data_IF_180360082201
#
_entry.id   IF_180360082201
#
_cell.length_a   1.000
_cell.length_b   1.000
_cell.length_c   1.000
_cell.angle_alpha   90.00
_cell.angle_beta   90.00
_cell.angle_gamma   90.00
#
_symmetry.space_group_name_H-M   'P 1'
#
loop_
_entity.id
_entity.type
_entity.pdbx_description
1 polymer ?
#
# COMPACT_ATOMS: atom_id res chain seq x y z
N UNK A 1 -2.38 45.90 38.72
CA UNK A 1 -2.07 43.98 38.31
C UNK A 1 -3.05 43.70 36.61
N UNK A 2 -2.10 43.85 35.82
CA UNK A 2 -2.75 43.87 34.24
C UNK A 2 -2.01 42.94 33.78
N UNK A 3 -2.45 41.54 33.94
CA UNK A 3 -2.29 40.23 33.45
C UNK A 3 -3.74 39.10 32.96
N UNK A 4 -4.65 39.62 33.44
CA UNK A 4 -6.03 38.65 33.30
C UNK A 4 -6.38 38.73 31.51
N UNK A 5 -6.31 39.92 30.68
CA UNK A 5 -7.34 39.94 29.64
C UNK A 5 -6.27 39.37 28.35
N UNK A 6 -4.74 38.98 28.17
CA UNK A 6 -4.37 38.58 27.01
C UNK A 6 -4.93 37.45 26.96
N UNK A 7 -4.91 36.57 28.25
CA UNK A 7 -5.06 35.42 27.74
C UNK A 7 -6.23 34.84 26.93
N UNK A 8 -7.23 35.11 27.85
CA UNK A 8 -8.67 34.58 27.00
C UNK A 8 -8.86 35.26 25.64
N UNK A 9 -8.14 36.50 25.19
CA UNK A 9 -7.96 36.75 23.65
C UNK A 9 -7.39 36.10 22.86
N UNK A 10 -6.04 35.20 23.02
CA UNK A 10 -5.67 34.67 22.45
C UNK A 10 -5.99 33.29 21.74
N UNK A 11 -7.53 32.37 22.88
CA UNK A 11 -8.10 31.26 22.76
C UNK A 11 -8.89 31.23 21.85
N UNK A 12 -9.89 32.84 21.46
CA UNK A 12 -10.74 32.86 20.13
C UNK A 12 -9.96 33.17 19.02
N UNK A 13 -8.86 33.74 18.88
CA UNK A 13 -8.16 33.93 17.84
C UNK A 13 -7.59 32.68 16.74
N UNK A 14 -7.90 31.40 17.47
CA UNK A 14 -7.36 30.38 17.64
C UNK A 14 -8.47 29.51 16.71
N UNK A 15 -9.44 29.60 16.95
CA UNK A 15 -11.05 28.80 16.48
C UNK A 15 -11.42 29.44 15.47
N UNK A 16 -10.68 30.85 14.86
CA UNK A 16 -11.96 31.45 13.85
C UNK A 16 -10.98 31.91 12.89
N UNK A 17 -9.35 31.52 12.62
CA UNK A 17 -8.61 31.53 11.05
C UNK A 17 -7.62 30.35 11.26
N UNK A 18 -8.15 29.09 10.98
CA UNK A 18 -7.57 28.12 10.49
C UNK A 18 -8.43 27.42 9.16
N UNK A 19 -8.22 29.07 8.17
CA UNK A 19 -8.38 28.35 6.48
C UNK A 19 -7.06 28.06 6.77
N UNK A 20 -7.22 26.53 6.84
CA UNK A 20 -6.17 25.38 6.32
C UNK A 20 -6.12 25.55 4.73
N UNK A 21 -5.02 26.40 4.30
CA UNK A 21 -5.40 26.72 2.84
C UNK A 21 -3.97 25.51 2.67
N UNK A 22 -4.46 24.45 2.35
CA UNK A 22 -3.86 23.05 2.33
C UNK A 22 -3.90 23.23 0.33
N UNK A 23 -2.91 24.22 -0.02
CA UNK A 23 -2.13 24.08 -0.98
C UNK A 23 -1.03 23.00 -1.55
N UNK A 24 -1.77 22.05 -1.04
CA UNK A 24 -0.99 20.55 -1.38
C UNK A 24 -2.18 19.97 -1.59
N UNK A 25 -2.59 19.67 -3.13
CA UNK A 25 -3.17 18.83 -4.28
C UNK A 25 -3.91 17.31 -3.55
N UNK A 26 -5.08 17.24 -3.71
CA UNK A 26 -5.58 15.74 -2.88
C UNK A 26 -4.18 14.97 -3.72
N UNK A 27 -4.36 13.57 -2.99
CA UNK A 27 -3.50 12.70 -3.45
C UNK A 27 -3.90 11.50 -4.35
N UNK A 28 -3.87 10.92 -5.86
CA UNK A 28 -4.48 10.49 -6.84
C UNK A 28 -3.65 9.58 -7.55
N UNK A 29 -4.26 8.58 -7.83
CA UNK A 29 -3.47 7.46 -8.65
C UNK A 29 -4.13 7.73 -9.87
N UNK A 30 -2.93 7.07 -11.04
CA UNK A 30 -3.53 6.62 -12.36
C UNK A 30 -4.64 6.02 -12.46
N UNK A 31 -5.29 5.72 -13.53
CA UNK A 31 -6.06 5.39 -13.97
C UNK A 31 -6.18 3.25 -13.75
N UNK A 32 -6.84 2.80 -12.86
CA UNK A 32 -6.37 1.28 -12.93
C UNK A 32 -5.93 1.23 -11.78
N UNK A 33 -5.64 1.99 -10.84
CA UNK A 33 -4.92 1.90 -9.24
C UNK A 33 -5.89 2.76 -8.37
N UNK A 34 -5.45 1.73 -7.54
CA UNK A 34 -6.67 2.16 -6.44
C UNK A 34 -5.55 2.48 -5.01
N UNK A 35 -6.08 4.14 -4.64
CA UNK A 35 -5.59 4.63 -3.72
C UNK A 35 -6.00 4.36 -2.22
N UNK A 36 -4.99 3.82 -1.07
CA UNK A 36 -5.04 3.78 -0.16
C UNK A 36 -4.32 4.88 0.53
N UNK A 37 -5.47 5.47 0.87
CA UNK A 37 -5.34 7.03 1.52
C UNK A 37 -4.62 7.18 2.84
N UNK A 38 -4.27 6.39 3.79
CA UNK A 38 -3.70 6.41 4.78
C UNK A 38 -2.12 6.68 4.55
N UNK A 39 -1.51 5.76 4.01
CA UNK A 39 0.14 5.78 3.52
C UNK A 39 0.14 6.80 1.91
N UNK A 40 -1.24 7.34 1.39
CA UNK A 40 -0.84 7.66 0.23
C UNK A 40 -0.08 7.31 -0.59
N UNK A 41 -0.33 5.88 -0.50
CA UNK A 41 0.39 4.87 -1.78
C UNK A 41 -0.91 4.17 -2.61
N UNK A 42 -0.97 3.96 -4.21
CA UNK A 42 -1.32 3.70 -5.41
C UNK A 42 -1.05 2.13 -5.30
N UNK A 43 -2.03 0.98 -5.41
CA UNK A 43 -1.84 -0.43 -5.29
C UNK A 43 -2.80 -0.88 -7.23
N UNK A 44 -2.37 -1.58 -7.56
CA UNK A 44 -2.74 -1.94 -8.94
C UNK A 44 -2.18 -3.67 -8.90
N UNK A 45 -3.19 -4.57 -9.14
CA UNK A 45 -3.21 -5.99 -8.87
C UNK A 45 -3.61 -6.45 -10.74
N UNK A 46 -2.25 -7.58 -10.48
CA UNK A 46 -2.34 -8.49 -11.99
C UNK A 46 -2.61 -9.59 -11.86
N UNK A 47 -3.53 -10.27 -12.31
CA UNK A 47 -4.50 -11.24 -12.39
C UNK A 47 -3.82 -12.38 -13.34
N UNK A 48 -2.44 -12.23 -14.04
CA UNK A 48 -1.54 -12.81 -15.03
C UNK A 48 -0.58 -13.68 -14.40
N UNK A 49 -0.56 -14.93 -14.63
CA UNK A 49 0.41 -15.95 -13.68
C UNK A 49 1.60 -16.09 -14.06
N UNK A 50 2.15 -15.14 -13.04
CA UNK A 50 3.90 -14.98 -13.42
C UNK A 50 4.98 -15.72 -12.00
N UNK A 51 6.21 -15.98 -12.16
CA UNK A 51 6.69 -15.96 -10.92
C UNK A 51 7.37 -14.56 -10.30
N UNK A 52 7.72 -14.51 -8.63
CA UNK A 52 7.76 -14.05 -8.39
C UNK A 52 9.05 -12.54 -8.87
N UNK A 53 9.99 -13.33 -9.83
CA UNK A 53 11.14 -12.29 -10.41
C UNK A 53 10.40 -11.84 -11.06
N UNK A 54 9.67 -11.94 -11.53
CA UNK A 54 9.33 -11.53 -12.94
C UNK A 54 7.70 -10.42 -12.64
N UNK A 55 7.33 -10.94 -11.85
CA UNK A 55 6.10 -9.89 -11.24
C UNK A 55 7.21 -8.78 -10.92
N UNK A 56 8.24 -8.58 -10.11
CA UNK A 56 8.84 -7.62 -9.55
C UNK A 56 9.41 -6.96 -10.56
N UNK A 57 10.06 -7.64 -12.05
CA UNK A 57 10.64 -6.51 -12.83
C UNK A 57 9.29 -6.09 -13.55
N UNK A 58 7.90 -6.66 -13.59
CA UNK A 58 6.71 -6.01 -14.43
C UNK A 58 6.26 -4.84 -13.41
N UNK A 59 6.12 -4.69 -11.99
CA UNK A 59 6.29 -3.20 -11.38
C UNK A 59 7.20 -2.33 -11.80
N UNK A 60 8.36 -3.01 -11.51
CA UNK A 60 9.85 -1.64 -12.09
C UNK A 60 9.49 -1.35 -12.91
N UNK A 61 9.26 -2.17 -14.23
CA UNK A 61 9.10 -1.08 -15.71
C UNK A 61 7.57 0.06 -15.78
N UNK A 62 6.66 -0.38 -14.68
CA UNK A 62 5.80 0.71 -14.22
C UNK A 62 6.03 1.75 -13.08
N UNK A 63 7.84 1.84 -13.14
CA UNK A 63 8.12 2.61 -12.03
C UNK A 63 7.20 2.59 -10.82
N UNK A 64 7.25 1.37 -10.62
CA UNK A 64 6.26 0.67 -8.95
C UNK A 64 7.59 -0.33 -8.08
N UNK A 65 6.28 -0.61 -7.37
CA UNK A 65 7.36 -1.99 -6.97
C UNK A 65 6.37 -3.00 -6.61
N UNK A 66 6.34 -4.09 -5.87
CA UNK A 66 5.97 -5.21 -5.50
C UNK A 66 5.10 -4.69 -4.24
N UNK A 67 3.92 -4.98 -3.73
CA UNK A 67 3.47 -4.51 -2.65
C UNK A 67 3.85 -4.46 -1.25
N UNK A 68 4.01 -3.75 -0.55
CA UNK A 68 4.53 -3.91 1.14
C UNK A 68 3.77 -3.44 1.94
N UNK A 69 4.07 -4.28 3.20
CA UNK A 69 2.42 -4.30 4.18
C UNK A 69 2.99 -4.30 5.34
N UNK A 70 2.15 -2.33 5.81
CA UNK A 70 3.07 -2.09 6.99
C UNK A 70 2.00 -2.35 8.52
N UNK A 71 0.78 -3.00 7.78
CA UNK A 71 -0.28 -2.50 9.03
C UNK A 71 -1.36 -3.79 7.81
N UNK A 72 -2.08 -4.06 9.42
CA UNK A 72 -3.28 -4.96 9.58
C UNK A 72 -4.58 -4.18 8.67
N UNK A 73 -4.46 -2.61 8.57
CA UNK A 73 -5.43 -2.32 7.89
C UNK A 73 -5.04 -2.43 6.56
N UNK A 74 -3.85 -2.10 5.87
CA UNK A 74 -3.23 -2.16 4.75
C UNK A 74 -3.13 -4.09 3.84
N UNK A 75 -3.01 -4.56 4.88
CA UNK A 75 -3.14 -6.20 4.79
C UNK A 75 -4.51 -6.77 4.42
N UNK A 76 -5.51 -6.01 4.89
CA UNK A 76 -6.88 -6.17 4.89
C UNK A 76 -6.95 -5.60 3.84
N UNK A 77 -6.99 -4.38 3.12
CA UNK A 77 -6.91 -3.55 1.92
C UNK A 77 -6.63 -4.33 0.69
N UNK A 78 -5.55 -5.03 0.93
CA UNK A 78 -4.90 -5.96 -0.25
C UNK A 78 -5.89 -7.12 -0.38
N UNK A 79 -6.22 -7.69 0.87
CA UNK A 79 -7.22 -9.16 0.94
C UNK A 79 -8.31 -8.19 0.14
N UNK A 80 -8.83 -7.77 0.31
CA UNK A 80 -10.42 -7.15 -0.32
C UNK A 80 -9.99 -6.69 -1.61
N UNK A 81 -9.04 -5.98 -2.16
CA UNK A 81 -8.71 -5.50 -3.49
C UNK A 81 -8.49 -6.73 -4.16
N UNK A 82 -7.74 -7.98 -3.84
CA UNK A 82 -7.51 -9.30 -4.31
C UNK A 82 -9.05 -10.25 -4.54
N UNK A 83 -10.13 -9.71 -3.54
CA UNK A 83 -11.16 -10.26 -3.70
C UNK A 83 -11.92 -9.89 -4.96
N UNK A 84 -11.80 -8.61 -4.55
CA UNK A 84 -13.14 -7.70 -5.76
C UNK A 84 -12.10 -7.57 -7.29
N UNK A 85 -11.22 -8.27 -7.32
CA UNK A 85 -10.43 -8.91 -8.61
C UNK A 85 -10.52 -9.88 -8.97
N UNK A 86 -11.21 -11.43 -8.49
CA UNK A 86 -10.47 -12.53 -7.88
C UNK A 86 -9.25 -12.62 -8.37
N UNK A 87 -8.40 -11.84 -8.34
CA UNK A 87 -6.84 -12.46 -8.15
C UNK A 87 -6.35 -13.57 -6.82
N UNK A 88 -6.43 -14.63 -7.24
CA UNK A 88 -6.21 -15.73 -6.41
C UNK A 88 -4.56 -15.56 -6.54
N UNK A 89 -4.31 -15.80 -5.05
CA UNK A 89 -2.70 -15.75 -4.59
C UNK A 89 -2.02 -14.71 -4.58
N UNK A 90 -2.11 -13.88 -4.72
CA UNK A 90 -1.36 -12.48 -5.72
C UNK A 90 0.07 -12.48 -4.41
N UNK A 91 1.24 -12.51 -5.18
CA UNK A 91 2.61 -12.18 -5.04
C UNK A 91 2.51 -11.02 -4.55
N UNK A 92 3.32 -10.69 -3.07
CA UNK A 92 3.77 -9.47 -2.49
C UNK A 92 5.03 -9.38 -2.38
N UNK A 93 5.43 -7.86 -1.90
CA UNK A 93 6.89 -7.51 -1.94
C UNK A 93 7.96 -8.37 -1.09
N UNK A 94 7.80 -9.00 0.20
CA UNK A 94 8.32 -10.08 0.96
C UNK A 94 9.22 -10.96 0.43
N UNK A 95 10.20 -10.86 0.53
CA UNK A 95 11.39 -11.85 0.22
C UNK A 95 12.57 -12.16 1.66
N UNK A 96 12.77 -13.61 1.85
CA UNK A 96 13.41 -13.73 2.71
C UNK A 96 14.64 -14.03 1.99
N UNK A 97 16.08 -13.46 2.37
CA UNK A 97 17.38 -13.62 2.02
C UNK A 97 18.04 -14.13 3.76
N UNK A 98 18.94 -15.05 3.03
CA UNK A 98 20.23 -15.08 4.02
C UNK A 98 20.34 -14.01 5.36
N UNK A 99 19.87 -12.91 4.83
CA UNK A 99 19.94 -12.08 5.98
C UNK A 99 18.98 -11.66 6.38
N UNK A 100 17.98 -12.55 6.72
CA UNK A 100 16.29 -12.17 7.35
C UNK A 100 15.50 -11.68 5.66
N UNK A 101 13.95 -11.75 6.62
CA UNK A 101 12.59 -10.89 5.86
C UNK A 101 13.36 -9.51 5.27
N UNK A 102 12.71 -9.22 4.16
CA UNK A 102 12.97 -7.49 3.53
C UNK A 102 11.81 -7.27 1.94
N UNK A 103 11.38 -5.90 2.45
CA UNK A 103 10.84 -5.82 1.62
C UNK A 103 11.55 -5.12 0.10
N UNK A 104 10.82 -5.48 -1.05
CA UNK A 104 11.71 -5.17 -1.53
C UNK A 104 11.86 -3.62 -2.11
N UNK A 105 10.85 -2.45 -1.26
CA UNK A 105 11.31 -1.05 -1.38
C UNK A 105 12.01 -0.92 -0.27
N UNK A 106 13.19 -1.75 0.48
CA UNK A 106 13.92 -1.14 1.46
C UNK A 106 13.31 -0.65 2.61
N UNK A 107 12.03 -0.72 2.78
CA UNK A 107 11.03 -0.47 4.43
C UNK A 107 11.74 -1.54 5.03
N UNK A 108 11.85 -0.82 6.33
CA UNK A 108 11.45 -2.28 7.61
C UNK A 108 10.65 -2.80 7.43
N UNK A 109 10.79 -3.98 8.08
CA UNK A 109 9.99 -5.35 8.34
C UNK A 109 9.30 -4.87 9.29
N UNK A 110 8.16 -3.42 10.04
CA UNK A 110 7.58 -3.19 11.36
C UNK A 110 6.25 -4.43 11.39
N UNK A 111 6.24 -5.19 10.18
CA UNK A 111 4.70 -5.68 10.46
C UNK A 111 4.93 -7.15 9.96
N UNK A 112 4.62 -7.83 10.53
CA UNK A 112 5.08 -9.52 10.33
C UNK A 112 3.40 -10.58 11.09
N UNK A 113 2.52 -9.83 11.42
CA UNK A 113 1.54 -10.40 11.89
C UNK A 113 0.16 -11.20 11.24
N UNK A 114 0.61 -11.25 9.86
CA UNK A 114 -0.10 -12.16 8.60
C UNK A 114 0.74 -13.01 8.29
N UNK A 115 1.62 -14.00 8.90
CA UNK A 115 1.81 -15.43 8.20
C UNK A 115 1.18 -16.68 9.28
N UNK A 116 0.92 -17.58 8.14
CA UNK A 116 0.10 -18.70 8.45
C UNK A 116 1.01 -19.39 9.40
N UNK A 117 -0.09 -20.22 10.38
CA UNK A 117 0.77 -20.91 11.58
C UNK A 117 1.94 -21.57 10.78
N UNK A 118 2.84 -21.36 11.42
CA UNK A 118 4.54 -22.44 11.06
C UNK A 118 4.80 -21.40 9.90
N UNK A 119 4.80 -20.22 9.31
CA UNK A 119 5.42 -19.79 8.17
C UNK A 119 5.79 -18.65 8.54
N UNK A 120 6.88 -18.22 8.19
CA UNK A 120 7.99 -18.79 7.45
C UNK A 120 8.71 -19.70 7.63
N UNK A 121 8.73 -20.90 6.82
CA UNK A 121 9.40 -22.36 7.12
C UNK A 121 10.60 -22.34 6.66
N UNK A 122 11.26 -21.25 6.03
CA UNK A 122 12.91 -21.08 5.11
C UNK A 122 13.53 -22.51 5.15
N UNK A 123 12.56 -23.10 3.72
CA UNK A 123 13.10 -24.43 3.34
C UNK A 123 13.85 -24.00 1.95
N UNK A 124 14.59 -22.72 1.53
CA UNK A 124 14.57 -22.26 -0.39
C UNK A 124 13.17 -21.53 -0.79
N UNK A 125 11.89 -21.77 0.15
CA UNK A 125 10.72 -20.64 0.00
C UNK A 125 11.36 -19.64 0.35
N UNK A 126 11.60 -18.04 -0.71
CA UNK A 126 11.94 -17.09 -0.42
C UNK A 126 11.17 -16.17 -0.54
N UNK A 127 10.01 -16.20 -1.07
CA UNK A 127 9.26 -15.04 -1.61
C UNK A 127 7.77 -15.33 -0.87
N UNK A 128 7.13 -14.40 -0.22
CA UNK A 128 5.95 -14.19 0.16
C UNK A 128 4.69 -13.78 -0.81
N UNK A 129 3.76 -15.23 -0.71
CA UNK A 129 1.92 -14.16 -1.39
C UNK A 129 0.99 -14.64 0.00
N UNK A 130 0.00 -13.69 -0.37
CA UNK A 130 -1.25 -13.50 0.36
C UNK A 130 -2.21 -14.26 -0.28
N UNK A 131 -2.85 -14.81 0.49
CA UNK A 131 -4.00 -15.73 0.25
C UNK A 131 -5.31 -14.62 -0.34
N UNK A 132 -5.26 -14.60 -1.39
CA UNK A 132 -6.63 -13.61 -1.76
C UNK A 132 -8.11 -14.56 -1.98
N UNK A 133 -8.19 -15.87 -1.77
CA UNK A 133 -9.26 -16.54 -2.15
C UNK A 133 -9.87 -16.70 -0.86
N UNK A 134 -11.28 -16.74 -1.10
CA UNK A 134 -12.08 -16.93 0.28
C UNK A 134 -12.65 -18.51 0.59
N UNK A 135 -12.05 -19.67 -0.25
CA UNK A 135 -12.44 -20.64 -0.22
C UNK A 135 -12.08 -21.87 0.74
N UNK A 136 -11.15 -21.05 1.85
CA UNK A 136 -10.37 -21.85 2.95
C UNK A 136 -10.30 -20.87 4.27
N UNK A 137 -11.20 -19.98 4.37
CA UNK A 137 -11.06 -19.24 5.50
C UNK A 137 -9.51 -18.78 5.70
N UNK A 138 -8.51 -18.62 4.86
CA UNK A 138 -7.36 -18.20 4.78
C UNK A 138 -6.92 -16.76 4.68
N UNK A 139 -8.05 -16.21 3.70
CA UNK A 139 -7.87 -15.21 3.00
C UNK A 139 -6.85 -13.87 4.13
N UNK A 140 -5.90 -13.27 3.24
CA UNK A 140 -5.26 -12.40 4.08
C UNK A 140 -3.95 -12.94 5.03
N UNK A 141 -3.69 -14.31 4.95
CA UNK A 141 -2.86 -15.11 5.37
C UNK A 141 -1.61 -15.03 4.35
N UNK A 142 -0.10 -14.71 4.39
CA UNK A 142 0.91 -14.96 4.10
C UNK A 142 1.96 -16.59 4.56
N UNK A 143 1.61 -16.75 2.82
CA UNK A 143 2.16 -18.09 2.81
C UNK A 143 3.85 -18.01 1.68
N UNK A 144 5.11 -19.02 2.41
CA UNK A 144 5.97 -18.56 1.37
C UNK A 144 6.09 -19.57 0.42
N UNK A 145 6.62 -19.23 -0.52
CA UNK A 145 6.98 -19.99 -1.93
C UNK A 145 8.30 -20.19 -2.45
N UNK A 146 8.67 -20.89 -3.21
CA UNK A 146 9.64 -20.42 -4.62
C UNK A 146 9.81 -19.40 -5.01
N UNK A 147 10.32 -18.42 -5.13
CA UNK A 147 10.37 -17.17 -5.85
C UNK A 147 10.00 -17.61 -8.13
N UNK A 148 10.45 -18.74 -7.89
CA UNK A 148 10.27 -19.12 -10.00
C UNK A 148 9.13 -20.28 -9.86
N UNK A 149 8.61 -20.25 -8.73
CA UNK A 149 7.15 -20.72 -9.36
C UNK A 149 6.00 -20.78 -10.41
N UNK A 150 5.80 -21.17 -11.47
CA UNK A 150 4.86 -20.05 -12.01
C UNK A 150 3.57 -21.07 -11.95
N UNK A 151 2.54 -20.79 -12.46
CA UNK A 151 1.38 -21.22 -11.80
C UNK A 151 0.69 -22.44 -11.22
N UNK A 152 1.80 -22.97 -9.82
CA UNK A 152 1.12 -23.50 -8.72
C UNK A 152 1.06 -22.55 -7.68
N UNK A 153 -0.50 -22.51 -7.08
CA UNK A 153 -1.00 -21.18 -6.57
C UNK A 153 -0.90 -20.00 -6.74
N UNK A 154 0.48 -19.29 -6.61
CA UNK A 154 0.11 -17.95 -7.33
C UNK A 154 -0.05 -17.58 -8.60
N UNK A 155 -1.29 -16.97 -8.64
CA UNK A 155 -1.39 -16.67 -10.02
C UNK A 155 -1.74 -15.10 -10.22
N UNK A 156 -1.27 -14.38 -9.33
CA UNK A 156 -1.73 -12.63 -9.45
C UNK A 156 -0.47 -12.30 -8.49
N UNK A 157 -0.36 -10.65 -8.63
CA UNK A 157 0.27 -10.22 -8.31
C UNK A 157 0.17 -8.66 -7.84
N UNK A 158 0.47 -8.00 -6.77
CA UNK A 158 0.40 -6.47 -6.74
C UNK A 158 1.32 -5.54 -6.91
N UNK A 159 1.11 -4.67 -7.81
CA UNK A 159 2.15 -3.77 -7.51
C UNK A 159 2.04 -2.27 -6.99
N UNK A 160 2.80 -1.33 -6.09
CA UNK A 160 2.63 -0.73 -5.50
C UNK A 160 3.26 0.75 -5.88
N UNK A 161 3.09 1.68 -5.50
CA UNK A 161 3.82 3.26 -5.56
C UNK A 161 2.85 4.66 -5.29
N UNK A 162 4.12 5.14 -4.83
CA UNK A 162 3.42 6.22 -4.32
C UNK A 162 2.30 7.48 -5.03
N UNK A 163 1.60 8.09 -4.45
CA UNK A 163 0.14 8.53 -4.84
C UNK A 163 1.22 9.95 -5.81
N UNK A 164 0.54 10.82 -6.64
CA UNK A 164 0.68 11.94 -7.41
C UNK A 164 -0.18 12.95 -6.56
N UNK A 165 0.17 14.30 -6.77
CA UNK A 165 -0.34 15.08 -6.33
C UNK A 165 -1.52 15.95 -7.29
N UNK A 166 -2.83 15.63 -7.40
CA UNK A 166 -3.42 16.38 -8.48
C UNK A 166 -3.87 18.04 -7.50
N UNK A 167 -3.15 18.80 -8.35
CA UNK A 167 -3.55 20.21 -8.22
C UNK A 167 -5.05 20.41 -8.64
N UNK A 168 -5.79 21.51 -7.58
CA UNK A 168 -6.87 21.45 -7.35
C UNK A 168 -6.85 22.93 -8.61
N UNK A 169 -7.58 23.04 -9.87
CA UNK A 169 -7.79 23.94 -10.61
C UNK A 169 -8.78 25.01 -10.56
N UNK A 170 -7.64 26.05 -9.40
CA UNK A 170 -8.40 27.17 -8.82
C UNK A 170 -8.66 28.22 -10.49
N UNK A 171 -10.08 28.24 -10.78
CA UNK A 171 -10.28 28.88 -11.39
C UNK A 171 -10.38 30.71 -10.70
N UNK A 172 -9.26 31.10 -11.34
CA UNK A 172 -8.94 32.37 -11.11
C UNK A 172 -10.00 32.95 -11.70
N UNK A 173 -10.90 33.84 -10.41
CA UNK A 173 -12.06 34.58 -10.97
C UNK A 173 -11.65 35.62 -11.39
N UNK A 174 -11.02 36.18 -12.92
CA UNK A 174 -10.64 37.60 -13.28
C UNK A 174 -11.53 38.75 -12.48
N UNK A 175 -11.85 39.06 -11.31
CA UNK A 175 -12.15 40.42 -11.41
C UNK A 175 -11.88 41.42 -12.67
N UNK A 176 -12.96 41.82 -13.59
CA UNK A 176 -12.91 43.11 -14.44
C UNK A 176 -12.62 44.05 -13.76
N UNK A 177 -11.66 45.05 -14.23
CA UNK A 177 -11.74 46.10 -13.66
C UNK A 177 -13.05 47.35 -13.73
#
# INVERSE_FOLDING_TARGET
MKIELACIVLCLVCMQNFIFVDGQGAPSCDSDWTLYRPTRKCYKVFTERTSWNDANVKCQQLHATLATIHSVFENNFLTELAYDTSASDPWIGLINTNGGLSWVDGSAVDYQGSWWPQHPLSNGKNCALLIGDRTDNKEGWWFDQDCNTVGQAASAYFCMKNAGITKANVIEKKSSS
#
